data_IF_267799843061
#
_entry.id   IF_267799843061
#
_cell.length_a   1.000
_cell.length_b   1.000
_cell.length_c   1.000
_cell.angle_alpha   90.00
_cell.angle_beta   90.00
_cell.angle_gamma   90.00
#
_symmetry.space_group_name_H-M   'P 1'
#
loop_
_entity.id
_entity.type
_entity.pdbx_description
1 polymer ?
#
# COMPACT_ATOMS: atom_id res chain seq x y z
N UNK A 1 -13.60 -6.65 -19.19
CA UNK A 1 -13.15 -7.45 -18.85
C UNK A 1 -12.41 -7.11 -17.50
N UNK A 2 -12.16 -8.70 -17.11
CA UNK A 2 -11.36 -8.85 -15.39
C UNK A 2 -9.72 -8.29 -15.84
N UNK A 3 -9.36 -7.55 -15.01
CA UNK A 3 -7.86 -7.39 -14.58
C UNK A 3 -7.19 -8.12 -15.13
N UNK A 4 -5.72 -8.18 -15.48
CA UNK A 4 -5.01 -9.17 -16.07
C UNK A 4 -3.61 -9.03 -14.59
N UNK A 5 -3.88 -10.01 -13.57
CA UNK A 5 -2.76 -10.20 -12.53
C UNK A 5 -1.58 -10.91 -13.05
N UNK A 6 -0.54 -10.50 -12.67
CA UNK A 6 0.88 -11.37 -13.02
C UNK A 6 1.50 -11.24 -11.24
N UNK A 7 1.98 -12.12 -10.89
CA UNK A 7 2.26 -12.66 -9.79
C UNK A 7 3.66 -13.30 -9.82
N UNK A 8 3.90 -13.58 -10.94
CA UNK A 8 5.30 -14.68 -11.55
C UNK A 8 6.41 -13.48 -11.28
N UNK A 9 7.78 -13.38 -10.59
CA UNK A 9 8.78 -12.73 -10.71
C UNK A 9 9.40 -12.67 -12.32
N UNK A 10 9.29 -13.72 -12.75
CA UNK A 10 10.15 -13.70 -14.31
C UNK A 10 9.37 -12.90 -14.77
N UNK A 11 7.93 -12.14 -14.72
CA UNK A 11 6.91 -12.07 -16.06
C UNK A 11 6.78 -10.37 -15.41
N UNK A 12 7.11 -10.15 -14.14
CA UNK A 12 7.59 -8.86 -13.92
C UNK A 12 8.24 -7.59 -14.44
N UNK A 13 7.45 -6.75 -15.14
CA UNK A 13 8.80 -5.36 -15.82
C UNK A 13 9.40 -5.28 -14.48
N UNK A 14 10.98 -5.01 -14.92
CA UNK A 14 11.84 -4.77 -13.97
C UNK A 14 11.93 -2.63 -13.94
N UNK A 15 11.32 -2.19 -12.76
CA UNK A 15 11.53 -0.91 -12.77
C UNK A 15 12.38 -0.03 -12.29
N UNK A 16 13.47 -1.03 -12.08
CA UNK A 16 14.30 -0.48 -11.36
C UNK A 16 15.74 -0.87 -12.07
N UNK A 17 15.57 -0.84 -13.97
CA UNK A 17 16.33 -0.88 -14.56
C UNK A 17 16.81 0.05 -14.76
N UNK A 18 18.09 0.64 -15.50
CA UNK A 18 18.69 1.75 -16.02
C UNK A 18 18.34 2.39 -17.26
N UNK A 19 18.01 3.58 -17.85
CA UNK A 19 17.57 4.57 -18.52
C UNK A 19 15.83 4.27 -18.62
N UNK A 20 15.31 4.37 -17.36
CA UNK A 20 13.81 4.03 -17.63
C UNK A 20 13.34 6.02 -17.64
N UNK A 21 12.62 6.09 -17.61
CA UNK A 21 11.68 7.72 -17.73
C UNK A 21 10.60 7.33 -16.58
N UNK A 22 10.53 8.68 -16.23
CA UNK A 22 9.54 8.54 -15.01
C UNK A 22 8.90 10.24 -14.98
N UNK A 23 7.40 10.07 -14.74
CA UNK A 23 6.75 11.37 -14.61
C UNK A 23 5.37 10.63 -13.97
N UNK A 24 4.62 12.11 -14.25
CA UNK A 24 3.39 12.15 -13.25
C UNK A 24 1.98 12.58 -14.32
N UNK A 25 0.97 11.92 -14.38
CA UNK A 25 0.02 12.36 -15.34
C UNK A 25 -1.21 12.44 -14.55
N UNK A 26 -2.64 13.44 -15.20
CA UNK A 26 -3.63 13.66 -14.30
C UNK A 26 -4.34 12.44 -14.67
N UNK A 27 -5.05 12.17 -13.41
CA UNK A 27 -6.12 10.65 -13.51
C UNK A 27 -7.89 11.53 -13.21
N UNK A 28 -8.61 10.68 -13.63
CA UNK A 28 -9.62 11.22 -13.84
C UNK A 28 -10.45 11.92 -12.30
N UNK A 29 -9.53 11.89 -11.81
CA UNK A 29 -9.69 12.20 -9.68
C UNK A 29 -9.34 13.22 -9.54
N UNK A 30 -8.33 14.29 -10.93
CA UNK A 30 -7.90 15.48 -10.58
C UNK A 30 -6.21 15.19 -9.84
N UNK A 31 -5.56 13.64 -9.60
CA UNK A 31 -4.39 12.62 -8.57
C UNK A 31 -3.85 12.95 -10.13
N UNK A 32 -2.53 13.15 -9.59
CA UNK A 32 -1.42 12.76 -10.88
C UNK A 32 -0.60 11.81 -10.42
N UNK A 33 -0.68 10.40 -10.86
CA UNK A 33 -0.04 9.11 -10.81
C UNK A 33 0.99 9.04 -10.98
N UNK A 34 1.90 9.20 -10.38
CA UNK A 34 3.30 8.65 -10.87
C UNK A 34 3.54 7.53 -11.73
N UNK A 35 4.77 7.36 -12.78
CA UNK A 35 4.81 6.19 -13.59
C UNK A 35 5.93 6.43 -13.77
N UNK A 36 6.86 5.11 -14.27
CA UNK A 36 7.92 4.72 -14.90
C UNK A 36 7.72 4.22 -16.30
N UNK A 37 8.06 4.30 -17.20
CA UNK A 37 8.35 4.16 -18.47
C UNK A 37 9.08 3.54 -19.21
N UNK A 38 9.62 2.54 -20.23
CA UNK A 38 10.90 2.53 -20.80
C UNK A 38 10.59 2.93 -22.18
N UNK A 39 11.36 3.55 -22.56
CA UNK A 39 11.18 4.59 -23.99
C UNK A 39 11.60 3.80 -25.33
N UNK A 40 12.23 2.63 -25.01
CA UNK A 40 12.24 1.71 -26.40
C UNK A 40 10.95 1.05 -26.61
N UNK A 41 10.59 0.12 -25.12
CA UNK A 41 9.61 -1.47 -24.77
C UNK A 41 8.57 -0.49 -25.37
N UNK A 42 7.81 0.85 -24.84
CA UNK A 42 7.04 1.30 -24.88
C UNK A 42 6.14 1.32 -23.64
N UNK A 43 6.29 0.38 -22.34
CA UNK A 43 5.68 0.14 -21.34
C UNK A 43 5.57 0.79 -20.36
N UNK A 44 4.80 1.31 -20.04
CA UNK A 44 4.15 1.90 -19.08
C UNK A 44 4.11 1.59 -17.55
N UNK A 45 4.36 1.84 -16.71
CA UNK A 45 4.07 1.30 -15.30
C UNK A 45 3.59 2.06 -14.30
N UNK A 46 2.52 2.20 -13.72
CA UNK A 46 2.06 2.75 -12.76
C UNK A 46 2.89 2.21 -10.86
N UNK A 47 3.43 3.18 -10.44
CA UNK A 47 3.74 2.58 -8.98
C UNK A 47 3.08 2.43 -7.74
N UNK A 48 2.75 1.69 -7.11
CA UNK A 48 1.96 1.34 -5.83
C UNK A 48 2.88 0.72 -4.59
N UNK A 49 2.34 0.90 -3.19
CA UNK A 49 2.91 0.09 -2.08
C UNK A 49 2.02 -0.42 -1.13
N UNK A 50 2.04 -1.40 -0.69
CA UNK A 50 1.51 -1.72 0.72
C UNK A 50 3.10 -2.18 1.75
N UNK A 51 2.54 -2.30 2.91
CA UNK A 51 3.27 -2.89 4.16
C UNK A 51 2.08 -3.64 4.81
N UNK A 52 3.08 -4.75 5.38
CA UNK A 52 3.09 -5.42 6.38
C UNK A 52 3.52 -4.74 7.41
N UNK A 53 3.05 -4.56 8.38
CA UNK A 53 3.78 -3.77 9.76
C UNK A 53 3.86 -4.72 11.30
N UNK A 54 4.42 -5.40 11.53
CA UNK A 54 4.89 -6.18 12.92
C UNK A 54 5.04 -5.50 14.13
N UNK A 55 4.51 -6.17 15.38
CA UNK A 55 5.49 -5.67 16.31
C UNK A 55 6.77 -5.42 16.36
N UNK A 56 8.37 -4.53 16.95
CA UNK A 56 9.07 -4.98 17.35
C UNK A 56 9.10 -6.12 18.37
N UNK A 57 10.22 -6.26 18.98
CA UNK A 57 10.63 -7.22 20.31
C UNK A 57 9.41 -7.98 20.75
N UNK A 58 8.70 -8.38 19.86
CA UNK A 58 7.74 -9.62 19.98
C UNK A 58 8.43 -10.76 19.13
N UNK A 59 8.04 -11.95 19.48
CA UNK A 59 8.37 -12.72 18.24
C UNK A 59 7.84 -12.95 17.11
N UNK A 60 8.63 -12.84 16.09
CA UNK A 60 8.04 -13.14 14.65
C UNK A 60 6.62 -14.00 14.39
N UNK A 61 5.90 -13.45 14.22
CA UNK A 61 4.88 -14.22 13.61
C UNK A 61 4.04 -13.94 12.40
N UNK A 62 4.33 -14.73 11.06
CA UNK A 62 3.79 -14.48 9.84
C UNK A 62 2.56 -13.19 9.70
N UNK A 63 1.52 -14.06 10.62
CA UNK A 63 0.23 -13.59 10.43
C UNK A 63 0.04 -12.91 11.24
N UNK A 64 0.77 -12.19 12.21
CA UNK A 64 0.24 -10.93 13.13
C UNK A 64 1.05 -9.70 13.03
N UNK A 65 0.08 -8.93 12.10
CA UNK A 65 0.47 -7.68 11.17
C UNK A 65 -0.78 -6.88 11.59
N UNK A 66 -0.65 -5.63 11.15
CA UNK A 66 -1.57 -4.09 11.26
C UNK A 66 -2.67 -4.58 10.23
N UNK A 67 -3.94 -4.16 10.48
CA UNK A 67 -4.40 -3.90 8.81
C UNK A 67 -5.23 -2.65 9.16
N UNK A 68 -5.82 -1.74 8.21
CA UNK A 68 -7.06 -0.73 8.55
C UNK A 68 -8.01 -1.02 7.62
N UNK A 69 -9.13 -0.57 8.29
CA UNK A 69 -10.69 -0.29 7.76
C UNK A 69 -10.78 0.74 7.00
N UNK A 70 -11.73 0.58 5.52
CA UNK A 70 -11.87 1.62 4.58
C UNK A 70 -12.84 1.97 5.26
N UNK A 71 -13.46 3.83 5.25
CA UNK A 71 -14.60 4.31 5.45
C UNK A 71 -15.51 3.81 4.59
N UNK A 72 -15.14 3.55 3.11
CA UNK A 72 -16.07 3.60 2.03
C UNK A 72 -16.16 2.57 1.73
N UNK A 73 -16.02 1.26 2.60
CA UNK A 73 -16.12 -0.14 2.44
C UNK A 73 -17.60 -0.44 2.55
N UNK A 74 -17.53 -1.58 2.88
CA UNK A 74 -19.09 -2.58 2.74
C UNK A 74 -19.54 -2.06 3.61
N UNK A 75 -20.89 -1.79 3.69
CA UNK A 75 -21.72 -1.46 4.70
C UNK A 75 -21.73 -2.23 5.89
N UNK A 76 -21.72 -3.85 5.48
CA UNK A 76 -21.24 -4.52 6.34
C UNK A 76 -20.02 -4.12 7.82
N UNK A 77 -19.51 -2.98 7.40
CA UNK A 77 -17.85 -2.73 8.19
C UNK A 77 -16.85 -3.49 8.42
N UNK A 78 -16.43 -4.78 7.66
CA UNK A 78 -15.75 -5.42 7.58
C UNK A 78 -15.12 -5.74 6.40
N UNK A 79 -14.43 -4.35 5.67
CA UNK A 79 -13.71 -4.00 4.90
C UNK A 79 -12.06 -3.91 5.34
N UNK A 80 -11.42 -4.73 5.40
CA UNK A 80 -9.71 -4.92 6.20
C UNK A 80 -8.76 -5.32 4.36
N UNK A 81 -7.83 -4.17 5.21
CA UNK A 81 -6.76 -4.30 4.59
C UNK A 81 -5.23 -3.96 4.76
N UNK A 82 -4.20 -4.25 3.85
CA UNK A 82 -2.84 -4.13 4.80
C UNK A 82 -2.75 -2.01 4.28
N UNK A 83 -2.00 -1.13 5.00
CA UNK A 83 -1.32 0.19 4.75
C UNK A 83 -0.99 -0.21 3.06
N UNK A 84 -1.52 0.86 2.41
CA UNK A 84 -1.15 0.97 0.51
C UNK A 84 -1.62 1.96 -0.10
N UNK A 85 -0.95 2.51 -0.46
CA UNK A 85 -1.17 3.65 -1.80
C UNK A 85 -0.44 3.46 -3.01
N UNK A 86 -1.44 4.60 -3.74
CA UNK A 86 -0.66 5.36 -5.19
C UNK A 86 0.60 6.15 -5.23
N UNK A 87 1.55 5.88 -5.63
CA UNK A 87 2.68 6.69 -5.68
C UNK A 87 1.87 7.78 -6.76
N UNK A 88 2.32 9.58 -6.60
CA UNK A 88 1.61 10.59 -6.60
C UNK A 88 3.26 11.34 -7.40
N UNK A 89 2.54 12.26 -8.09
CA UNK A 89 3.49 13.43 -8.60
C UNK A 89 4.08 14.27 -7.66
N UNK A 90 4.15 14.27 -6.29
CA UNK A 90 4.55 14.75 -5.10
C UNK A 90 5.35 13.64 -4.43
N UNK A 91 5.58 12.51 -4.95
CA UNK A 91 6.29 11.46 -4.79
C UNK A 91 7.39 11.42 -5.72
N UNK A 92 7.39 12.12 -6.75
CA UNK A 92 8.73 12.53 -7.42
C UNK A 92 9.48 13.20 -6.91
N UNK A 93 10.79 12.98 -6.17
CA UNK A 93 12.25 13.76 -5.41
C UNK A 93 13.51 13.52 -6.57
N UNK A 94 13.77 14.55 -7.08
CA UNK A 94 14.63 14.67 -8.18
C UNK A 94 15.79 13.98 -6.99
N UNK A 95 16.69 13.40 -8.00
CA UNK A 95 17.86 13.01 -7.41
C UNK A 95 17.65 11.29 -6.31
N UNK A 96 16.81 10.97 -6.19
CA UNK A 96 16.17 9.86 -5.76
C UNK A 96 16.28 9.04 -6.42
N UNK A 97 16.73 7.35 -5.90
CA UNK A 97 16.10 5.99 -6.94
C UNK A 97 14.69 5.97 -6.63
N UNK A 98 14.08 5.05 -7.44
CA UNK A 98 12.97 5.08 -7.82
C UNK A 98 12.45 3.81 -6.18
N UNK A 99 13.77 3.28 -6.05
CA UNK A 99 13.63 2.29 -4.67
C UNK A 99 13.36 3.13 -3.54
N UNK A 100 13.89 4.48 -3.13
CA UNK A 100 13.99 5.45 -2.51
C UNK A 100 12.68 6.35 -2.29
N UNK A 101 11.99 5.93 -2.86
CA UNK A 101 10.77 6.62 -3.54
C UNK A 101 9.93 6.32 -3.03
N UNK A 102 9.72 4.82 -3.55
CA UNK A 102 8.74 3.75 -2.89
C UNK A 102 8.65 3.87 -1.09
N UNK A 103 10.19 3.66 -0.43
CA UNK A 103 10.23 3.81 0.69
C UNK A 103 9.20 4.79 1.31
N UNK A 104 9.55 6.01 0.32
CA UNK A 104 8.73 7.31 0.97
C UNK A 104 7.74 7.51 0.98
N UNK A 105 7.22 7.18 0.09
CA UNK A 105 5.81 6.63 -0.50
C UNK A 105 5.14 5.83 0.51
N UNK A 106 5.93 4.84 0.93
CA UNK A 106 4.90 3.70 1.86
C UNK A 106 5.07 4.54 3.65
N UNK A 107 6.14 5.46 3.69
CA UNK A 107 6.13 5.55 4.85
C UNK A 107 5.07 6.77 5.25
N UNK A 108 4.41 7.45 3.95
CA UNK A 108 3.69 8.32 4.20
C UNK A 108 2.14 8.00 4.25
N UNK A 109 2.32 6.61 3.23
CA UNK A 109 0.81 5.98 3.34
C UNK A 109 -0.05 4.96 4.51
N UNK A 110 1.17 4.56 5.43
CA UNK A 110 1.29 3.91 6.52
C UNK A 110 0.85 5.56 7.49
N UNK A 111 1.71 6.23 7.73
CA UNK A 111 1.12 7.43 8.14
C UNK A 111 -0.35 7.88 8.21
N UNK A 112 -0.33 8.23 7.01
CA UNK A 112 -1.76 8.62 6.97
C UNK A 112 -3.29 8.04 6.86
N UNK A 113 -3.04 6.11 6.63
CA UNK A 113 -3.32 5.01 6.78
C UNK A 113 -3.97 4.54 8.22
N UNK A 114 -2.42 4.28 8.64
CA UNK A 114 -2.76 3.48 9.85
C UNK A 114 -2.24 4.43 10.94
N UNK A 115 -1.49 5.51 10.89
CA UNK A 115 -1.11 6.39 11.91
C UNK A 115 0.16 5.87 12.89
N UNK A 116 1.19 4.99 12.08
CA UNK A 116 2.13 4.75 12.60
C UNK A 116 3.21 5.29 11.99
N UNK A 117 3.98 6.40 12.70
CA UNK A 117 4.46 7.02 12.85
C UNK A 117 6.40 7.09 12.25
N UNK A 118 6.94 5.81 12.74
CA UNK A 118 8.48 5.59 12.97
C UNK A 118 8.50 3.80 12.79
N UNK A 119 8.76 3.78 11.05
CA UNK A 119 8.93 2.15 10.97
C UNK A 119 10.37 2.04 10.86
N UNK A 120 10.58 0.92 11.38
CA UNK A 120 11.85 0.36 11.68
C UNK A 120 11.90 -0.55 10.96
N UNK A 121 13.00 -1.05 10.48
CA UNK A 121 13.34 -2.38 9.51
C UNK A 121 12.64 -2.63 8.03
N UNK A 122 12.23 -1.11 7.53
CA UNK A 122 11.61 -0.89 6.12
C UNK A 122 11.94 -1.78 5.23
N UNK A 123 11.98 -2.77 4.67
CA UNK A 123 12.19 -3.76 3.49
C UNK A 123 11.05 -4.11 2.36
N UNK A 124 11.79 -3.79 1.85
CA UNK A 124 11.33 -4.40 0.58
C UNK A 124 10.98 -6.14 0.22
N UNK A 125 9.96 -7.08 -0.17
CA UNK A 125 9.97 -8.21 0.20
C UNK A 125 10.56 -9.13 -0.58
N UNK A 126 10.76 -8.15 -1.66
CA UNK A 126 10.64 -8.61 -3.26
C UNK A 126 9.88 -9.29 -4.11
N UNK A 127 8.92 -8.98 -3.41
CA UNK A 127 7.58 -9.34 -4.26
C UNK A 127 6.68 -8.23 -4.44
N UNK A 128 6.47 -8.41 -5.69
CA UNK A 128 5.51 -7.41 -6.73
C UNK A 128 4.53 -8.28 -7.47
N UNK A 129 3.07 -7.54 -7.30
CA UNK A 129 1.86 -8.05 -7.31
C UNK A 129 1.33 -6.88 -9.00
N UNK A 130 1.81 -7.42 -10.41
CA UNK A 130 1.62 -6.56 -11.50
C UNK A 130 0.27 -6.98 -12.14
N UNK A 131 -0.20 -6.09 -12.62
CA UNK A 131 -1.40 -5.88 -13.17
C UNK A 131 -1.85 -5.02 -14.49
N UNK A 132 -2.87 -5.27 -15.21
CA UNK A 132 -3.19 -4.53 -16.50
C UNK A 132 -4.71 -4.29 -16.14
N UNK A 133 -5.14 -3.10 -16.71
CA UNK A 133 -6.32 -2.92 -16.19
C UNK A 133 -7.14 -2.42 -17.65
N UNK A 134 -8.51 -2.74 -17.55
CA UNK A 134 -8.69 -2.48 -19.28
C UNK A 134 -9.13 -0.91 -19.90
N UNK A 135 -8.97 -0.58 -18.86
CA UNK A 135 -9.52 1.20 -19.44
C UNK A 135 -8.50 1.95 -19.61
N UNK A 136 -7.45 1.39 -19.30
CA UNK A 136 -5.44 1.75 -19.94
C UNK A 136 -5.38 1.28 -21.33
N UNK A 137 -4.46 2.17 -21.84
CA UNK A 137 -3.40 1.99 -22.87
C UNK A 137 -2.84 0.62 -22.71
N UNK A 138 -2.55 -0.07 -23.57
CA UNK A 138 -2.21 -1.00 -24.29
C UNK A 138 -0.45 -1.01 -23.58
N UNK A 139 0.14 -2.06 -23.30
CA UNK A 139 1.58 -1.78 -22.25
C UNK A 139 1.07 -0.52 -21.22
N UNK A 140 0.62 -0.57 -20.89
CA UNK A 140 0.05 0.19 -19.28
C UNK A 140 0.10 -0.93 -18.06
N UNK A 141 1.14 -0.93 -17.23
CA UNK A 141 0.73 -2.13 -16.25
C UNK A 141 0.48 -1.06 -14.54
N UNK A 142 0.22 -1.64 -13.37
CA UNK A 142 0.22 -1.10 -12.36
C UNK A 142 1.09 -2.31 -10.88
N UNK A 143 1.64 -1.69 -10.79
CA UNK A 143 2.49 -2.37 -10.17
C UNK A 143 2.27 -2.34 -8.28
N UNK A 144 2.15 -3.24 -7.58
CA UNK A 144 2.41 -3.12 -5.89
C UNK A 144 3.33 -3.61 -5.41
N UNK A 145 4.15 -2.31 -5.13
CA UNK A 145 5.82 -2.98 -4.25
C UNK A 145 5.30 -3.54 -2.93
N UNK A 146 5.59 -4.33 -2.43
CA UNK A 146 5.08 -4.98 -0.99
C UNK A 146 6.59 -4.44 0.02
N UNK A 147 6.05 -4.40 0.93
CA UNK A 147 6.76 -3.93 2.18
C UNK A 147 6.71 -4.61 3.25
N UNK A 148 7.82 -5.03 4.19
CA UNK A 148 7.33 -5.35 5.64
C UNK A 148 8.22 -4.08 6.21
N UNK A 149 7.56 -3.50 8.17
CA UNK A 149 8.19 -2.84 8.85
C UNK A 149 7.77 -3.51 9.86
N UNK A 150 8.43 -3.06 10.96
CA UNK A 150 8.09 -3.03 12.47
C UNK A 150 7.83 -2.05 12.82
N UNK A 151 7.23 -1.84 14.10
CA UNK A 151 6.80 -0.35 14.73
C UNK A 151 7.17 -0.98 16.25
N UNK A 152 7.47 -0.30 16.80
CA UNK A 152 7.67 -0.10 18.74
C UNK A 152 6.05 -0.27 18.97
N UNK A 153 5.75 -1.33 20.14
CA UNK A 153 4.76 -1.11 21.05
C UNK A 153 3.93 0.20 21.26
N UNK A 154 4.36 1.15 21.87
CA UNK A 154 3.92 2.13 22.12
C UNK A 154 3.34 3.34 21.31
N UNK A 155 4.01 2.70 19.89
CA UNK A 155 3.57 3.40 18.39
C UNK A 155 2.21 3.29 18.02
N UNK A 156 2.49 1.72 18.37
CA UNK A 156 1.11 0.68 17.64
C UNK A 156 -0.36 1.50 19.12
N UNK A 157 0.14 1.52 19.92
CA UNK A 157 -0.71 1.58 21.16
C UNK A 157 -1.22 2.71 20.44
N UNK A 158 -0.54 3.99 20.45
CA UNK A 158 -0.82 5.33 20.36
C UNK A 158 -2.29 5.47 19.07
N UNK A 159 -1.19 4.12 17.61
CA UNK A 159 -2.33 4.65 16.78
C UNK A 159 -3.56 3.88 16.84
N UNK A 160 -4.42 2.89 17.76
CA UNK A 160 -5.14 2.54 18.31
C UNK A 160 -6.13 3.50 19.06
N UNK A 161 -5.58 4.13 20.02
CA UNK A 161 -5.96 5.13 20.55
C UNK A 161 -6.53 6.25 19.97
N UNK A 162 -5.53 6.43 18.67
CA UNK A 162 -6.09 8.04 17.84
C UNK A 162 -7.54 6.91 16.94
N UNK A 163 -7.13 5.48 16.36
CA UNK A 163 -8.60 5.30 15.83
C UNK A 163 -9.75 4.89 17.09
N UNK A 164 -9.43 4.83 18.17
CA UNK A 164 -10.79 5.14 19.30
C UNK A 164 -10.86 6.41 19.62
N UNK A 165 -10.61 7.55 19.69
CA UNK A 165 -10.88 8.92 19.31
C UNK A 165 -11.76 9.44 18.20
N UNK A 166 -11.04 8.53 17.08
CA UNK A 166 -12.17 8.95 15.83
C UNK A 166 -13.14 8.54 15.72
N UNK A 167 -13.56 6.83 16.30
CA UNK A 167 -14.96 6.53 16.57
C UNK A 167 -15.38 7.87 17.73
N UNK A 168 -15.00 8.02 18.44
CA UNK A 168 -15.97 8.58 19.58
C UNK A 168 -16.13 10.25 18.90
N UNK A 169 -15.63 10.55 17.84
CA UNK A 169 -15.23 11.77 17.59
C UNK A 169 -15.73 11.97 15.71
N UNK A 170 -16.63 11.62 15.01
CA UNK A 170 -17.07 11.60 13.90
C UNK A 170 -16.69 12.66 13.15
N UNK A 171 -17.87 13.61 13.95
CA UNK A 171 -17.74 15.10 13.35
C UNK A 171 -16.46 15.81 12.95
N UNK A 172 -15.84 15.63 14.20
CA UNK A 172 -14.52 16.24 13.87
C UNK A 172 -13.23 15.26 12.33
N UNK A 173 -13.29 13.93 12.89
CA UNK A 173 -12.86 12.92 11.87
C UNK A 173 -13.43 13.69 10.79
N UNK A 174 -14.31 13.66 10.21
CA UNK A 174 -15.24 14.39 8.83
C UNK A 174 -14.32 16.01 8.51
N UNK A 175 -14.07 16.60 9.56
CA UNK A 175 -13.60 17.52 9.12
C UNK A 175 -12.04 17.54 8.59
N UNK A 176 -10.97 16.35 8.87
CA UNK A 176 -9.51 15.80 9.00
C UNK A 176 -9.77 16.24 6.98
N UNK A 177 -8.16 16.48 6.58
CA UNK A 177 -8.39 16.18 5.82
C UNK A 177 -8.48 14.58 4.69
N UNK A 178 -8.75 14.13 3.52
CA UNK A 178 -9.41 13.45 2.95
C UNK A 178 -8.23 12.00 2.81
N UNK A 179 -6.92 12.39 3.16
CA UNK A 179 -6.09 11.78 2.93
C UNK A 179 -5.75 10.81 4.50
N UNK A 180 -6.14 11.50 5.58
CA UNK A 180 -6.08 11.14 6.88
C UNK A 180 -7.53 10.15 7.30
N UNK A 181 -8.37 10.71 6.40
CA UNK A 181 -9.71 9.78 6.99
C UNK A 181 -10.33 9.30 5.83
N UNK A 182 -9.63 8.09 4.92
CA UNK A 182 -10.06 7.09 4.55
C UNK A 182 -10.15 5.91 5.04
N UNK A 183 -9.59 6.05 6.06
CA UNK A 183 -9.67 4.74 7.26
C UNK A 183 -10.13 5.47 8.10
N UNK A 184 -10.92 4.60 8.89
CA UNK A 184 -11.73 4.64 10.55
C UNK A 184 -11.48 3.67 11.35
N UNK A 185 -10.47 2.80 11.45
CA UNK A 185 -10.43 1.50 12.33
C UNK A 185 -8.68 1.00 12.03
N UNK A 186 -8.05 0.73 13.17
CA UNK A 186 -6.89 -0.21 12.76
C UNK A 186 -7.61 -1.41 13.54
N UNK A 187 -6.83 -2.83 13.39
CA UNK A 187 -6.97 -3.82 14.13
C UNK A 187 -5.27 -4.61 13.63
N UNK A 188 -5.16 -5.84 14.61
CA UNK A 188 -4.05 -7.13 14.24
C UNK A 188 -4.96 -7.76 13.12
N UNK A 189 -4.32 -7.93 12.40
CA UNK A 189 -5.04 -9.11 10.90
C UNK A 189 -5.48 -10.52 11.80
N UNK A 190 -6.77 -10.64 11.78
CA UNK A 190 -7.19 -12.38 12.00
C UNK A 190 -8.03 -12.67 11.48
N UNK A 191 -8.14 -14.20 10.46
CA UNK A 191 -8.92 -14.92 9.45
C UNK A 191 -10.25 -14.45 9.78
N UNK A 192 -10.75 -14.37 11.16
CA UNK A 192 -11.95 -14.60 11.17
C UNK A 192 -13.38 -13.26 11.65
N UNK A 193 -11.42 -12.14 12.04
CA UNK A 193 -12.61 -11.30 12.62
C UNK A 193 -12.08 -9.95 12.03
N UNK A 194 -11.01 -9.99 10.94
CA UNK A 194 -10.78 -9.26 10.06
C UNK A 194 -10.58 -9.18 7.93
N UNK A 195 -11.99 -9.62 7.72
CA UNK A 195 -12.05 -10.10 6.19
C UNK A 195 -11.40 -8.83 5.18
N UNK A 196 -10.32 -9.22 4.97
CA UNK A 196 -9.34 -8.48 3.74
C UNK A 196 -10.44 -8.62 2.35
N UNK A 197 -10.99 -7.54 2.10
CA UNK A 197 -11.56 -7.13 0.95
C UNK A 197 -10.80 -6.32 0.36
N UNK A 198 -11.69 -5.39 -0.94
CA UNK A 198 -11.04 -5.35 -2.74
C UNK A 198 -10.40 -5.84 -3.12
N UNK A 199 -10.05 -4.54 -4.50
CA UNK A 199 -9.52 -5.23 -5.69
C UNK A 199 -7.94 -6.09 -5.83
N UNK A 200 -7.55 -5.48 -4.92
CA UNK A 200 -5.90 -6.32 -4.82
C UNK A 200 -5.64 -6.98 -3.65
N UNK A 201 -5.87 -6.27 -2.56
CA UNK A 201 -5.50 -6.46 -1.13
C UNK A 201 -5.76 -7.91 -0.66
N UNK A 202 -6.90 -8.85 -1.24
CA UNK A 202 -6.15 -10.29 -0.66
C UNK A 202 -5.26 -11.01 -1.60
N UNK A 203 -5.37 -10.61 -3.11
CA UNK A 203 -4.09 -11.42 -3.41
C UNK A 203 -3.12 -11.00 -3.18
N UNK A 204 -2.80 -10.01 -2.38
CA UNK A 204 -1.37 -8.81 -2.07
C UNK A 204 -0.77 -9.91 -0.46
N UNK A 205 -2.60 -9.92 0.62
CA UNK A 205 -2.11 -10.82 1.83
C UNK A 205 -1.37 -12.53 1.64
N UNK A 206 -2.25 -12.71 0.54
CA UNK A 206 -2.23 -14.01 -0.07
C UNK A 206 -0.31 -14.53 -0.29
N UNK A 207 -0.40 -13.30 -0.72
CA UNK A 207 1.23 -13.61 -1.67
C UNK A 207 2.08 -13.13 -0.28
N UNK A 208 2.01 -12.44 0.38
CA UNK A 208 2.80 -12.36 1.53
C UNK A 208 2.97 -12.97 2.73
N UNK A 209 2.17 -13.63 3.07
CA UNK A 209 1.90 -14.96 3.92
C UNK A 209 2.05 -15.98 3.29
N UNK A 210 2.02 -16.62 1.69
CA UNK A 210 2.87 -17.75 1.31
C UNK A 210 4.15 -17.68 1.09
N UNK A 211 4.83 -16.53 0.96
CA UNK A 211 6.35 -16.19 0.94
C UNK A 211 6.34 -16.12 2.15
N UNK A 212 6.02 -16.44 3.26
CA UNK A 212 6.73 -16.79 4.73
C UNK A 212 6.16 -18.01 5.22
N UNK A 213 5.64 -18.96 4.06
CA UNK A 213 5.33 -20.35 4.54
C UNK A 213 3.86 -20.55 5.12
N UNK A 214 3.05 -19.82 5.52
CA UNK A 214 1.79 -20.02 6.05
C UNK A 214 0.36 -19.41 4.71
#
# INVERSE_FOLDING_TARGET
>A
MAPKIITDSQKVLDVFQPGLIYGSEPTEGKKRYFYVEHPIEGWRVYLRTACFIHELNKLFEPSHFLVVKRTDGDPSGNTWEPPKGQMEGKDDIKGKTIYDMLRENIRREVYEEAKVKNLRDLQHTGQVLQSSEPNYPPNTFFQYHIFSAYAYHGQIYTAFEKFKWIKDHPEEFAKMRRDHREKDDLAWFSKENTKIMGKWSPTIVKMYLKALGV
#
